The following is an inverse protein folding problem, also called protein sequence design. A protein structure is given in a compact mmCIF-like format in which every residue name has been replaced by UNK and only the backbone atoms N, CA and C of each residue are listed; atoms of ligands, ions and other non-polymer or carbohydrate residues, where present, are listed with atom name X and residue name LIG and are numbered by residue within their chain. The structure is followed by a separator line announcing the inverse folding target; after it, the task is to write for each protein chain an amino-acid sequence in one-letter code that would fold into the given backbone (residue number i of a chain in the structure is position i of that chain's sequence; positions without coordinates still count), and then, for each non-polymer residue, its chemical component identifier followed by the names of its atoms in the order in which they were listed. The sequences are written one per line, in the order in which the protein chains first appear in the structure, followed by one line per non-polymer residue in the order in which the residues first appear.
data_IF_009063261625
#
_entry.id   IF_009063261625
#
_cell.length_a   1.000
_cell.length_b   1.000
_cell.length_c   1.000
_cell.angle_alpha   90.00
_cell.angle_beta   90.00
_cell.angle_gamma   90.00
#
_symmetry.space_group_name_H-M   'P 1'
#
loop_
_entity.id
_entity.type
_entity.pdbx_description
1 polymer ?
#
# COMPACT_ATOMS: atom_id res chain seq x y z
N UNK A 1 -8.83 21.60 17.02
CA UNK A 1 -9.63 21.11 16.18
C UNK A 1 -10.07 19.42 16.83
N UNK A 2 -11.19 19.38 17.47
CA UNK A 2 -12.01 18.50 17.79
C UNK A 2 -12.59 17.39 16.85
N UNK A 3 -11.70 16.02 16.81
CA UNK A 3 -11.88 15.00 16.27
C UNK A 3 -13.30 14.78 16.31
N UNK A 4 -14.68 14.84 15.77
CA UNK A 4 -16.00 14.24 16.08
C UNK A 4 -15.71 12.59 16.25
N UNK A 5 -16.44 12.34 17.71
CA UNK A 5 -16.45 10.92 18.00
C UNK A 5 -17.64 10.01 17.24
N UNK A 6 -17.75 10.10 15.79
CA UNK A 6 -17.97 9.06 15.03
C UNK A 6 -17.62 7.84 15.54
N UNK A 7 -18.66 7.01 16.05
CA UNK A 7 -17.97 5.49 16.35
C UNK A 7 -18.22 4.80 14.81
N UNK A 8 -17.71 4.39 14.47
CA UNK A 8 -17.27 3.97 12.45
C UNK A 8 -17.09 2.61 13.17
N UNK A 9 -17.79 1.76 12.58
CA UNK A 9 -18.52 -0.05 12.53
C UNK A 9 -18.59 -0.18 11.34
N UNK A 10 -17.62 -1.39 11.35
CA UNK A 10 -17.66 -2.28 9.85
C UNK A 10 -17.78 -3.91 10.69
N UNK A 11 -18.76 -4.41 9.91
CA UNK A 11 -19.17 -5.61 10.18
C UNK A 11 -19.57 -5.49 11.71
N UNK A 12 -20.35 -4.48 12.62
CA UNK A 12 -20.69 -4.84 14.08
C UNK A 12 -19.47 -4.49 14.91
N UNK A 13 -17.89 -4.06 14.07
CA UNK A 13 -16.75 -3.62 15.35
C UNK A 13 -16.13 -2.68 15.53
N UNK A 14 -16.04 -1.93 16.63
CA UNK A 14 -15.94 -0.71 17.32
C UNK A 14 -14.02 -0.34 16.12
N UNK A 15 -14.16 0.53 15.86
CA UNK A 15 -12.83 0.88 15.00
C UNK A 15 -12.22 2.18 16.17
N UNK A 16 -12.44 1.68 17.66
CA UNK A 16 -12.08 2.69 18.55
C UNK A 16 -10.46 1.73 19.18
N UNK A 17 -9.35 2.32 18.09
CA UNK A 17 -8.48 1.34 18.53
C UNK A 17 -7.43 2.40 17.40
N UNK A 18 -6.02 2.91 18.26
CA UNK A 18 -5.46 3.34 17.59
C UNK A 18 -4.32 2.36 16.39
N UNK A 19 -4.78 1.29 16.22
CA UNK A 19 -4.53 0.37 15.61
C UNK A 19 -5.51 -0.28 15.04
N UNK A 20 -6.59 0.34 14.48
CA UNK A 20 -8.00 -0.09 14.32
C UNK A 20 -7.59 -1.47 12.75
N UNK A 21 -6.91 -1.06 11.76
CA UNK A 21 -6.70 -1.87 10.81
C UNK A 21 -6.11 -3.15 10.90
N UNK A 22 -4.98 -2.98 11.78
CA UNK A 22 -4.53 -4.34 11.93
C UNK A 22 -5.22 -4.99 12.88
N UNK A 23 -5.87 -4.52 13.89
CA UNK A 23 -6.68 -5.16 14.54
C UNK A 23 -7.76 -5.95 14.11
N UNK A 24 -7.78 -5.62 13.19
CA UNK A 24 -9.74 -5.88 12.30
C UNK A 24 -9.05 -7.46 11.79
N UNK A 25 -7.96 -7.06 11.08
CA UNK A 25 -7.46 -7.49 9.83
C UNK A 25 -6.51 -8.98 10.79
N UNK A 26 -5.96 -8.72 12.15
CA UNK A 26 -5.43 -9.81 12.99
C UNK A 26 -7.06 -10.35 13.50
N UNK A 27 -7.50 -10.33 13.73
CA UNK A 27 -9.18 -10.41 15.05
C UNK A 27 -9.94 -11.12 13.98
N UNK A 28 -10.37 -10.78 12.67
CA UNK A 28 -11.24 -10.91 11.81
C UNK A 28 -11.02 -11.19 10.12
N UNK A 29 -9.95 -11.82 10.09
CA UNK A 29 -9.51 -11.32 8.57
C UNK A 29 -10.75 -11.99 7.12
N UNK A 30 -11.64 -12.45 7.11
CA UNK A 30 -12.79 -12.82 6.79
C UNK A 30 -13.90 -11.68 6.49
N UNK A 31 -13.78 -10.74 7.72
CA UNK A 31 -14.62 -9.29 7.10
C UNK A 31 -13.28 -8.49 6.07
N UNK A 32 -12.33 -8.37 6.04
CA UNK A 32 -11.63 -7.93 4.96
C UNK A 32 -11.57 -8.31 3.63
N UNK A 33 -11.48 -9.69 3.46
CA UNK A 33 -11.94 -10.40 2.42
C UNK A 33 -13.25 -10.23 1.72
N UNK A 34 -14.08 -10.30 2.73
CA UNK A 34 -15.66 -9.66 2.33
C UNK A 34 -16.10 -8.56 1.68
N UNK A 35 -14.79 -7.54 2.46
CA UNK A 35 -14.91 -5.84 1.87
C UNK A 35 -14.05 -5.59 0.45
N UNK A 36 -13.07 -6.39 -0.08
CA UNK A 36 -12.42 -6.72 -0.58
C UNK A 36 -13.59 -7.54 -2.38
N UNK A 37 -14.23 -8.03 -2.06
CA UNK A 37 -15.58 -9.05 -2.29
C UNK A 37 -16.70 -8.22 -3.29
N UNK A 38 -16.70 -7.48 -2.13
CA UNK A 38 -17.77 -6.69 -2.65
C UNK A 38 -17.51 -5.26 -3.33
N UNK A 39 -16.15 -4.82 -3.52
CA UNK A 39 -15.49 -4.17 -4.38
C UNK A 39 -15.50 -4.40 -5.76
N UNK A 40 -14.97 -5.90 -5.46
CA UNK A 40 -15.37 -6.78 -7.38
C UNK A 40 -16.04 -6.89 -7.19
N UNK A 41 -17.53 -7.49 -6.41
CA UNK A 41 -18.74 -7.47 -7.07
C UNK A 41 -19.38 -5.64 -7.62
N UNK A 42 -18.75 -4.60 -6.99
CA UNK A 42 -19.37 -3.11 -7.48
C UNK A 42 -18.23 -2.89 -8.74
N UNK A 43 -17.42 -3.92 -9.49
CA UNK A 43 -16.79 -3.63 -10.52
C UNK A 43 -15.08 -3.00 -10.53
N UNK A 44 -14.51 -3.19 -9.36
CA UNK A 44 -13.28 -2.95 -9.03
C UNK A 44 -12.81 -3.91 -9.81
N UNK A 45 -11.74 -3.77 -10.56
CA UNK A 45 -10.77 -4.52 -11.61
C UNK A 45 -9.26 -4.93 -10.44
N UNK A 46 -8.91 -3.96 -10.31
CA UNK A 46 -7.73 -3.83 -9.39
C UNK A 46 -7.20 -3.70 -8.05
N UNK A 47 -6.77 -4.24 -7.18
CA UNK A 47 -6.61 -3.56 -5.98
C UNK A 47 -5.26 -3.22 -6.16
N UNK A 48 -5.37 -1.63 -4.68
CA UNK A 48 -4.26 -1.64 -4.18
C UNK A 48 -4.25 -1.69 -2.74
N UNK A 49 -2.90 -2.08 -3.05
CA UNK A 49 -2.46 -2.05 -2.11
C UNK A 49 -1.36 -0.70 -1.24
N UNK A 50 -2.15 -0.14 -0.68
CA UNK A 50 -1.74 1.17 -0.92
C UNK A 50 -0.76 1.80 1.14
N UNK A 51 0.26 2.64 1.23
CA UNK A 51 0.88 3.27 2.04
C UNK A 51 1.53 2.02 2.93
N UNK A 52 2.09 1.14 1.98
CA UNK A 52 2.85 -0.02 2.63
C UNK A 52 4.01 0.43 3.15
N UNK A 53 4.26 0.05 4.40
CA UNK A 53 5.81 0.87 4.93
C UNK A 53 6.69 -0.67 4.59
N UNK A 54 6.83 -1.52 4.39
CA UNK A 54 7.36 -3.15 4.81
C UNK A 54 7.65 -3.70 3.36
N UNK A 55 8.52 -4.13 3.11
CA UNK A 55 8.69 -5.24 1.87
C UNK A 55 8.35 -6.25 2.73
N UNK A 56 8.19 -6.59 3.76
CA UNK A 56 7.68 -8.10 4.50
C UNK A 56 6.10 -7.85 4.07
N UNK A 57 5.41 -7.18 4.33
CA UNK A 57 3.84 -6.67 4.27
C UNK A 57 3.76 -6.75 2.40
N UNK A 58 4.13 -6.44 1.72
CA UNK A 58 4.25 -5.77 0.22
C UNK A 58 4.58 -7.56 -0.42
N UNK A 59 5.26 -8.17 0.47
CA UNK A 59 5.61 -9.66 -0.48
C UNK A 59 4.52 -10.67 0.11
N UNK A 60 3.98 -10.68 1.56
CA UNK A 60 2.80 -11.02 1.85
C UNK A 60 1.62 -10.93 1.01
N UNK A 61 0.98 -9.48 1.17
CA UNK A 61 0.31 -9.06 0.35
C UNK A 61 0.13 -9.48 -1.44
N UNK A 62 1.27 -9.53 -1.98
CA UNK A 62 1.13 -9.53 -3.59
C UNK A 62 1.10 -11.53 -3.58
N UNK A 63 1.69 -12.16 -2.60
CA UNK A 63 1.31 -13.82 -2.78
C UNK A 63 -0.06 -13.43 -2.62
N UNK A 64 -0.62 -13.12 -1.57
CA UNK A 64 -2.06 -13.62 -1.77
C UNK A 64 -2.43 -12.78 -2.52
N UNK A 65 -2.68 -11.95 -3.51
CA UNK A 65 -2.62 -11.44 -5.07
C UNK A 65 -2.62 -12.61 -5.99
N UNK A 66 -1.76 -12.98 -6.30
CA UNK A 66 -1.04 -13.74 -7.12
C UNK A 66 -1.93 -15.18 -6.94
N UNK A 67 -2.20 -16.14 -5.45
CA UNK A 67 -2.87 -17.12 -5.74
C UNK A 67 -4.24 -16.98 -6.04
N UNK A 68 -4.85 -15.70 -5.80
CA UNK A 68 -6.14 -15.51 -6.13
C UNK A 68 -6.13 -15.11 -7.43
N UNK A 69 -5.53 -14.92 -8.19
CA UNK A 69 -5.34 -14.50 -9.75
C UNK A 69 -5.62 -13.00 -9.69
N UNK A 70 -5.77 -12.07 -8.89
CA UNK A 70 -5.79 -10.43 -8.88
C UNK A 70 -5.35 -9.70 -9.65
N UNK A 71 -5.15 -8.92 -10.21
CA UNK A 71 -4.37 -8.18 -10.61
C UNK A 71 -4.52 -6.68 -9.68
N UNK A 72 -3.07 -6.26 -9.06
CA UNK A 72 -2.59 -5.29 -8.36
C UNK A 72 -1.83 -4.31 -8.52
N UNK A 73 -1.41 -3.23 -7.86
CA UNK A 73 -0.40 -2.62 -7.47
C UNK A 73 -0.05 -2.48 -6.06
N UNK A 74 1.23 -1.99 -5.78
CA UNK A 74 1.69 -1.85 -4.40
C UNK A 74 1.96 -0.39 -4.57
N UNK A 75 1.88 0.14 -3.71
CA UNK A 75 2.00 1.75 -2.96
C UNK A 75 2.90 1.74 -1.77
N UNK A 76 4.32 2.31 -1.88
CA UNK A 76 5.04 2.23 -0.56
C UNK A 76 5.58 3.27 -0.06
N UNK A 77 5.09 3.89 1.44
CA UNK A 77 5.74 5.17 2.04
C UNK A 77 7.23 4.93 1.70
N UNK A 78 7.86 6.20 2.04
CA UNK A 78 9.28 6.69 2.25
C UNK A 78 9.45 7.56 3.15
N UNK A 79 10.39 7.10 3.70
CA UNK A 79 11.07 8.10 4.79
C UNK A 79 12.11 9.04 4.04
N UNK A 80 12.67 9.03 3.07
CA UNK A 80 13.90 9.57 2.27
C UNK A 80 13.52 8.91 0.79
N UNK A 81 14.11 9.79 -0.30
CA UNK A 81 14.76 9.28 -1.38
C UNK A 81 15.19 8.39 -1.84
N UNK A 82 15.39 7.26 -0.78
CA UNK A 82 16.57 5.98 -0.85
C UNK A 82 15.86 4.70 -0.21
N UNK A 83 14.98 4.95 1.34
CA UNK A 83 14.44 4.37 1.64
C UNK A 83 13.24 4.13 2.01
N UNK A 84 12.20 2.77 2.27
CA UNK A 84 10.95 3.10 2.43
C UNK A 84 10.30 3.19 4.01
N UNK A 85 9.32 3.62 4.78
CA UNK A 85 9.42 3.58 6.04
C UNK A 85 9.96 2.46 7.27
N UNK A 86 10.30 1.27 7.07
CA UNK A 86 10.90 0.07 7.45
C UNK A 86 12.68 0.67 6.87
N UNK A 87 13.02 0.91 6.40
CA UNK A 87 14.68 1.59 6.25
C UNK A 87 15.11 0.42 4.90
N UNK A 88 14.60 -0.25 3.88
CA UNK A 88 15.05 -1.07 2.78
C UNK A 88 14.87 -0.03 2.11
N UNK A 89 16.24 -0.18 1.26
CA UNK A 89 16.32 0.70 -0.07
C UNK A 89 15.20 0.61 -1.10
N UNK A 90 14.13 1.54 -2.00
CA UNK A 90 13.64 1.28 -2.83
C UNK A 90 13.58 0.31 -4.12
N UNK A 91 15.02 0.50 -4.33
CA UNK A 91 15.66 -0.66 -5.07
C UNK A 91 15.86 -1.78 -4.60
N UNK A 92 15.64 -2.09 -3.49
CA UNK A 92 15.42 -3.60 -3.36
C UNK A 92 13.90 -4.12 -3.60
N UNK A 93 12.99 -2.96 -3.28
CA UNK A 93 11.44 -3.84 -3.22
C UNK A 93 11.15 -3.76 -4.99
N UNK A 94 11.85 -2.71 -5.57
CA UNK A 94 11.59 -2.67 -6.89
C UNK A 94 12.44 -4.25 -7.47
N UNK A 95 13.40 -3.98 -7.32
CA UNK A 95 14.20 -5.80 -7.39
C UNK A 95 13.16 -7.13 -6.85
N UNK A 96 12.60 -7.20 -5.97
CA UNK A 96 12.08 -8.19 -5.39
C UNK A 96 10.56 -8.18 -6.74
N UNK A 97 10.14 -7.13 -6.76
CA UNK A 97 9.19 -7.05 -8.10
C UNK A 97 9.17 -7.62 -9.07
N UNK A 98 10.85 -6.94 -9.46
CA UNK A 98 10.84 -7.18 -11.20
C UNK A 98 10.37 -8.48 -11.68
N UNK A 99 10.39 -9.78 -11.01
CA UNK A 99 10.17 -10.62 -11.79
C UNK A 99 9.39 -11.58 -10.56
N UNK A 100 8.44 -12.93 -11.53
CA UNK A 100 7.72 -14.06 -10.48
C UNK A 100 6.50 -13.28 -10.07
N UNK A 101 5.83 -12.14 -10.49
CA UNK A 101 4.41 -11.21 -9.82
C UNK A 101 3.75 -10.84 -11.71
N UNK A 102 3.27 -11.84 -11.79
CA UNK A 102 2.48 -11.44 -13.47
C UNK A 102 1.37 -10.58 -13.00
N UNK A 103 0.62 -10.94 -11.96
CA UNK A 103 -0.82 -10.05 -11.41
C UNK A 103 -0.42 -8.41 -11.36
N UNK A 104 0.95 -8.30 -11.08
CA UNK A 104 1.51 -6.38 -10.39
C UNK A 104 1.25 -5.78 -11.77
N UNK A 105 0.23 -4.87 -11.49
CA UNK A 105 0.28 -4.02 -12.72
C UNK A 105 1.28 -2.67 -12.52
N UNK A 106 1.03 -2.64 -11.24
CA UNK A 106 2.44 -0.87 -10.84
C UNK A 106 2.81 -1.03 -9.33
N UNK A 107 3.81 -0.31 -9.37
CA UNK A 107 4.27 -0.30 -8.50
C UNK A 107 4.73 1.38 -7.78
N UNK A 108 4.43 1.72 -6.53
CA UNK A 108 4.14 3.26 -6.36
C UNK A 108 5.05 3.59 -5.42
N UNK A 109 4.61 4.81 -5.38
CA UNK A 109 5.26 5.47 -3.68
C UNK A 109 3.55 6.56 -3.43
N UNK A 110 3.28 6.90 -2.21
CA UNK A 110 2.60 7.59 -1.57
C UNK A 110 2.95 8.26 -0.12
N UNK A 111 2.21 9.00 0.09
CA UNK A 111 2.15 9.33 1.70
C UNK A 111 3.58 10.35 1.92
N UNK A 112 4.63 10.51 0.72
CA UNK A 112 5.71 10.57 0.89
C UNK A 112 6.06 12.29 0.35
N UNK A 113 7.11 12.78 1.17
CA UNK A 113 7.46 14.05 0.61
C UNK A 113 7.52 14.22 -0.65
N UNK A 114 7.05 14.75 -1.31
CA UNK A 114 7.55 15.80 -2.90
C UNK A 114 8.91 15.80 -3.35
N UNK A 115 9.66 16.38 -2.52
CA UNK A 115 10.77 16.26 -2.68
C UNK A 115 12.11 14.83 -2.90
N UNK A 116 11.02 13.86 -2.19
CA UNK A 116 12.03 12.55 -2.56
C UNK A 116 11.51 11.71 -3.58
N UNK A 117 10.50 12.01 -4.26
CA UNK A 117 9.70 11.67 -5.41
C UNK A 117 10.86 11.07 -6.65
N UNK A 118 11.45 12.18 -6.70
CA UNK A 118 12.01 12.31 -7.91
C UNK A 118 13.48 11.15 -8.32
N UNK A 119 13.99 11.00 -6.98
CA UNK A 119 15.21 10.10 -6.71
C UNK A 119 14.15 8.48 -6.55
N UNK A 120 13.12 8.75 -6.01
CA UNK A 120 12.40 7.40 -5.98
C UNK A 120 12.19 6.81 -7.30
N UNK A 121 11.54 7.21 -8.09
CA UNK A 121 11.44 7.10 -9.36
C UNK A 121 12.11 6.26 -10.17
N UNK A 122 13.56 7.50 -10.03
CA UNK A 122 14.72 6.92 -10.92
C UNK A 122 15.31 5.49 -9.89
N UNK A 123 15.44 5.53 -9.05
CA UNK A 123 15.80 4.13 -8.32
C UNK A 123 14.84 2.94 -8.66
N UNK A 124 13.46 2.90 -8.53
CA UNK A 124 12.65 1.90 -9.18
C UNK A 124 12.69 1.89 -10.86
N UNK A 125 12.59 2.92 -11.59
CA UNK A 125 13.15 2.58 -12.94
C UNK A 125 14.40 1.82 -13.45
N UNK A 126 15.41 1.97 -12.52
CA UNK A 126 16.78 1.03 -12.83
C UNK A 126 16.44 -0.02 -12.32
N UNK A 127 15.49 -0.85 -11.86
CA UNK A 127 15.88 -1.70 -11.15
C UNK A 127 14.23 -2.85 -11.27
N UNK A 128 13.35 -2.08 -12.10
CA UNK A 128 12.19 -2.53 -12.81
C UNK A 128 11.35 -2.20 -14.01
N UNK A 129 10.88 -2.72 -14.29
CA UNK A 129 10.05 -1.94 -15.73
C UNK A 129 8.27 -1.95 -15.48
N UNK A 130 7.77 -2.35 -14.73
CA UNK A 130 6.74 -1.67 -14.26
C UNK A 130 6.27 -0.80 -14.53
N UNK A 131 5.19 -0.33 -14.47
CA UNK A 131 4.58 0.96 -14.31
C UNK A 131 4.52 1.84 -13.20
N UNK A 132 5.04 3.20 -12.93
CA UNK A 132 5.21 3.63 -11.72
C UNK A 132 4.04 4.69 -11.23
N UNK A 133 3.57 4.62 -10.27
CA UNK A 133 1.92 4.86 -10.04
C UNK A 133 2.78 6.09 -8.87
N UNK A 134 2.83 7.29 -8.76
CA UNK A 134 3.08 8.69 -7.24
C UNK A 134 1.91 9.53 -7.32
N UNK A 135 1.82 9.55 -5.96
CA UNK A 135 0.45 10.75 -5.25
C UNK A 135 1.44 10.80 -4.19
N UNK A 136 2.05 11.91 -4.14
CA UNK A 136 2.72 12.45 -2.76
C UNK A 136 1.82 12.79 -1.71
N UNK A 137 2.46 13.56 -0.47
CA UNK A 137 1.70 15.15 0.03
C UNK A 137 2.17 15.96 -0.68
N UNK A 138 1.03 17.24 -0.55
CA UNK A 138 0.72 18.17 -0.73
C UNK A 138 1.82 19.31 -0.95
N UNK A 139 2.71 18.89 -0.10
CA UNK A 139 4.21 19.42 0.70
C UNK A 139 3.81 20.99 1.15
N UNK A 140 2.42 20.42 1.40
CA UNK A 140 2.13 21.75 2.90
C UNK A 140 3.06 21.39 4.87
N UNK A 141 3.74 22.75 4.75
CA UNK A 141 3.94 22.25 6.14
C UNK A 141 3.20 22.68 7.35
N UNK A 142 2.36 21.96 8.33
CA UNK A 142 1.71 22.40 9.45
C UNK A 142 2.46 22.87 10.51
N UNK A 143 2.24 24.19 10.73
CA UNK A 143 2.74 25.01 12.07
C UNK A 143 1.71 23.88 13.48
#
# INVERSE_FOLDING_TARGET
MTLCPHHWKIGGVSLNSKLWTAKILAEQPELIKQVHKNYFKAGADIILFETVPSLKEAKVEAEIAEEYGYDYWISFSCLSENIICEGIPIAECATTFAKGYPHLKMIGVNCTKPEYITGLIHKIKENCDIPIGVYPNSGEEYD
#
